data_IF_601392365662
#
_entry.id   IF_601392365662
#
_cell.length_a   1.000
_cell.length_b   1.000
_cell.length_c   1.000
_cell.angle_alpha   90.00
_cell.angle_beta   90.00
_cell.angle_gamma   90.00
#
_symmetry.space_group_name_H-M   'P 1'
#
loop_
_entity.id
_entity.type
_entity.pdbx_description
1 polymer ?
#
# COMPACT_ATOMS: atom_id res chain seq x y z
N UNK A 1 -25.70 -59.05 12.23
CA UNK A 1 -24.78 -58.16 13.28
C UNK A 1 -23.50 -57.57 12.40
N UNK A 2 -24.67 -56.62 11.24
CA UNK A 2 -24.15 -55.56 11.61
C UNK A 2 -23.21 -54.92 12.49
N UNK A 3 -21.80 -54.36 11.76
CA UNK A 3 -21.22 -53.59 11.95
C UNK A 3 -20.65 -52.43 10.76
N UNK A 4 -20.76 -51.03 10.94
CA UNK A 4 -21.30 -50.14 9.95
C UNK A 4 -19.22 -49.52 9.93
N UNK A 5 -19.11 -48.75 8.66
CA UNK A 5 -17.97 -48.38 8.68
C UNK A 5 -17.47 -47.50 9.44
N UNK A 6 -16.72 -46.71 10.11
CA UNK A 6 -16.40 -45.68 10.94
C UNK A 6 -15.82 -44.55 10.15
N UNK A 7 -17.10 -43.51 10.14
CA UNK A 7 -16.63 -42.41 9.38
C UNK A 7 -15.95 -41.37 10.12
N UNK A 8 -15.01 -41.11 9.39
CA UNK A 8 -14.16 -40.16 10.25
C UNK A 8 -14.62 -38.59 10.25
N UNK A 9 -15.81 -38.65 11.38
CA UNK A 9 -15.55 -37.03 11.37
C UNK A 9 -14.62 -36.13 11.33
N UNK A 10 -13.84 -35.59 10.72
CA UNK A 10 -13.03 -34.59 10.78
C UNK A 10 -14.35 -33.03 11.36
N UNK A 11 -14.40 -32.98 12.42
CA UNK A 11 -14.61 -32.01 13.06
C UNK A 11 -13.40 -30.24 12.88
N UNK A 12 -13.97 -29.73 11.94
CA UNK A 12 -13.32 -28.23 11.91
C UNK A 12 -13.04 -27.74 13.39
N UNK A 13 -12.83 -27.89 14.57
CA UNK A 13 -13.19 -26.87 15.38
C UNK A 13 -12.27 -25.66 15.01
N UNK A 14 -12.72 -24.62 14.54
CA UNK A 14 -12.54 -23.20 14.62
C UNK A 14 -12.23 -22.34 15.89
N UNK A 15 -11.13 -23.26 16.73
CA UNK A 15 -10.75 -22.40 17.62
C UNK A 15 -10.58 -20.74 16.99
N UNK A 16 -11.20 -20.13 17.49
CA UNK A 16 -11.37 -18.56 18.02
C UNK A 16 -9.87 -18.29 18.84
N UNK A 17 -8.75 -18.42 18.69
CA UNK A 17 -8.02 -17.86 19.42
C UNK A 17 -8.34 -16.32 19.92
N UNK A 18 -9.01 -16.79 21.20
CA UNK A 18 -9.29 -15.34 21.84
C UNK A 18 -8.13 -15.14 22.67
N UNK A 19 -7.13 -14.22 22.39
CA UNK A 19 -6.19 -13.80 23.12
C UNK A 19 -5.99 -13.87 24.60
N UNK A 20 -5.21 -14.71 25.43
CA UNK A 20 -5.12 -14.66 26.97
C UNK A 20 -4.93 -13.38 27.33
N UNK A 21 -5.77 -13.38 28.72
CA UNK A 21 -4.81 -12.55 30.04
C UNK A 21 -3.89 -11.79 29.62
N UNK A 22 -2.86 -12.82 29.25
CA UNK A 22 -1.26 -12.17 29.54
C UNK A 22 -0.72 -11.46 28.53
N UNK A 23 -1.77 -11.90 27.26
CA UNK A 23 -1.16 -11.41 25.94
C UNK A 23 -1.73 -9.98 26.20
N UNK A 24 -2.91 -10.29 26.55
CA UNK A 24 -3.34 -8.56 26.82
C UNK A 24 -2.26 -7.45 27.74
N UNK A 25 -1.97 -8.50 29.01
CA UNK A 25 -1.38 -7.30 29.95
C UNK A 25 0.05 -7.04 29.21
N UNK A 26 0.86 -7.50 28.17
CA UNK A 26 2.05 -7.51 27.56
C UNK A 26 1.87 -6.00 26.69
N UNK A 27 0.70 -5.52 26.39
CA UNK A 27 0.65 -4.81 25.44
C UNK A 27 0.49 -2.75 26.48
N UNK A 28 0.00 -3.14 27.56
CA UNK A 28 0.11 -2.28 28.29
C UNK A 28 1.08 -1.59 29.48
N UNK A 29 1.32 -0.34 29.23
CA UNK A 29 2.73 0.21 30.67
C UNK A 29 2.81 -0.55 31.69
N UNK A 30 3.45 -0.12 32.82
CA UNK A 30 3.02 -0.52 34.49
C UNK A 30 1.99 -0.06 34.82
N UNK A 31 1.23 1.46 34.13
CA UNK A 31 0.19 2.16 34.52
C UNK A 31 -1.26 1.62 33.98
N UNK A 32 -1.47 0.44 33.21
CA UNK A 32 -2.25 0.15 32.46
C UNK A 32 -2.55 0.62 31.44
N UNK A 33 -2.22 1.66 31.02
CA UNK A 33 -2.22 2.25 29.42
C UNK A 33 -1.63 1.19 28.36
N UNK A 34 -2.14 1.27 27.36
CA UNK A 34 -1.59 0.95 25.81
C UNK A 34 -0.05 1.57 25.95
N UNK A 35 0.92 0.63 25.02
CA UNK A 35 2.09 1.45 24.71
C UNK A 35 1.81 2.49 23.86
N UNK A 36 2.87 3.58 24.14
CA UNK A 36 2.28 4.62 23.20
C UNK A 36 2.63 4.50 21.81
N UNK A 37 3.08 3.49 20.80
CA UNK A 37 3.09 3.58 19.53
C UNK A 37 1.44 2.74 19.07
N UNK A 38 1.09 2.07 20.46
CA UNK A 38 0.23 1.23 19.75
C UNK A 38 -1.52 2.00 19.93
N UNK A 39 -1.13 2.91 20.52
CA UNK A 39 -2.45 3.93 20.90
C UNK A 39 -2.34 4.71 19.82
N UNK A 40 -0.85 5.37 19.69
CA UNK A 40 -1.21 6.05 18.03
C UNK A 40 -1.96 5.69 16.96
N UNK A 41 -1.23 3.95 16.84
CA UNK A 41 -1.78 3.24 15.54
C UNK A 41 -3.16 3.04 15.70
N UNK A 42 -4.00 2.64 17.13
CA UNK A 42 -5.38 3.07 17.14
C UNK A 42 -6.17 4.06 16.92
N UNK A 43 -5.30 5.19 17.17
CA UNK A 43 -5.77 6.50 17.45
C UNK A 43 -5.66 6.88 15.56
N UNK A 44 -4.96 6.67 14.47
CA UNK A 44 -5.04 7.03 13.33
C UNK A 44 -5.56 6.26 12.66
N UNK A 45 -5.68 5.08 12.76
CA UNK A 45 -6.64 4.11 11.98
C UNK A 45 -8.28 3.97 13.18
N UNK A 46 -8.58 4.77 13.55
CA UNK A 46 -10.16 4.86 14.33
C UNK A 46 -11.18 5.28 13.09
N UNK A 47 -11.71 4.00 12.95
CA UNK A 47 -13.10 4.78 11.75
C UNK A 47 -13.85 5.40 12.06
N UNK A 48 -14.23 6.14 13.51
CA UNK A 48 -14.75 7.46 13.54
C UNK A 48 -13.73 8.93 12.93
N UNK A 49 -12.72 8.84 13.15
CA UNK A 49 -12.06 10.00 12.81
C UNK A 49 -11.49 10.06 11.28
N UNK A 50 -11.43 8.64 11.14
CA UNK A 50 -10.64 8.82 9.61
C UNK A 50 -10.99 7.77 8.66
N UNK A 51 -11.83 7.64 6.93
CA UNK A 51 -12.56 7.19 6.23
C UNK A 51 -11.37 7.07 5.63
N UNK A 52 -10.89 5.98 5.15
CA UNK A 52 -10.38 5.94 3.47
C UNK A 52 -11.04 5.63 2.57
N UNK A 53 -12.07 6.39 2.70
CA UNK A 53 -12.88 5.96 1.07
C UNK A 53 -12.68 8.04 0.33
N UNK A 54 -12.59 8.31 1.65
CA UNK A 54 -12.31 10.21 0.75
C UNK A 54 -11.15 10.85 0.71
N UNK A 55 -11.06 11.19 0.08
CA UNK A 55 -9.75 11.98 -0.09
C UNK A 55 -9.48 12.87 0.41
N UNK A 56 -7.55 13.01 1.59
CA UNK A 56 -7.84 13.11 2.46
C UNK A 56 -7.17 15.13 2.45
N UNK A 57 -8.60 15.60 2.51
CA UNK A 57 -8.18 17.18 2.60
C UNK A 57 -9.38 17.54 3.13
N UNK A 58 -8.80 18.89 4.22
CA UNK A 58 -9.64 19.60 4.43
C UNK A 58 -11.05 20.18 4.07
N UNK A 59 -9.87 21.17 2.45
CA UNK A 59 -10.88 21.74 1.89
C UNK A 59 -11.12 21.04 0.32
N UNK A 60 -12.40 20.16 0.08
CA UNK A 60 -12.37 19.71 -1.33
C UNK A 60 -12.19 20.16 -2.39
N UNK A 61 -12.37 21.53 -2.38
CA UNK A 61 -11.80 22.28 -3.59
C UNK A 61 -10.29 22.19 -3.93
N UNK A 62 -9.45 21.59 -2.98
CA UNK A 62 -7.97 21.72 -3.33
C UNK A 62 -7.52 20.14 -3.66
N UNK A 63 -6.46 20.11 -4.62
CA UNK A 63 -6.22 18.98 -5.35
C UNK A 63 -5.33 18.58 -4.22
N UNK A 64 -5.58 16.57 -3.93
CA UNK A 64 -4.13 16.41 -3.36
C UNK A 64 -2.78 15.72 -4.17
N UNK A 65 -1.66 16.25 -4.03
CA UNK A 65 -0.64 16.52 -4.91
C UNK A 65 0.13 14.89 -4.24
N UNK A 66 -0.01 14.17 -5.49
CA UNK A 66 1.06 12.92 -5.38
C UNK A 66 2.28 12.69 -6.03
N UNK A 67 2.97 12.65 -5.08
CA UNK A 67 4.60 12.42 -6.11
C UNK A 67 4.18 10.89 -6.10
N UNK A 68 4.61 10.34 -7.85
CA UNK A 68 4.72 9.00 -8.45
C UNK A 68 6.36 9.00 -8.36
N UNK A 69 7.01 8.17 -7.79
CA UNK A 69 8.32 7.77 -8.87
C UNK A 69 8.55 6.18 -8.70
N UNK A 70 9.12 5.66 -9.87
CA UNK A 70 9.36 4.55 -10.46
C UNK A 70 10.43 4.45 -10.51
N UNK A 71 11.58 3.40 -9.97
CA UNK A 71 12.78 2.83 -9.97
C UNK A 71 12.76 1.54 -10.55
N UNK A 72 13.26 1.55 -11.94
CA UNK A 72 13.31 0.47 -12.60
C UNK A 72 15.10 -0.65 -11.97
N UNK A 73 14.43 -1.70 -11.32
CA UNK A 73 15.43 -2.65 -10.83
C UNK A 73 16.22 -3.62 -12.43
N UNK A 74 15.15 -4.21 -12.68
CA UNK A 74 15.83 -4.76 -13.78
C UNK A 74 15.07 -5.11 -15.07
N UNK A 75 15.33 -5.32 -16.28
CA UNK A 75 14.61 -5.75 -16.93
C UNK A 75 14.15 -7.43 -17.26
N UNK A 76 13.49 -7.99 -16.76
CA UNK A 76 13.26 -9.70 -16.78
C UNK A 76 12.98 -9.98 -18.29
N UNK A 77 12.24 -9.45 -18.94
CA UNK A 77 12.75 -10.20 -20.28
C UNK A 77 11.54 -9.43 -21.28
N UNK A 78 12.29 -9.39 -22.70
CA UNK A 78 11.06 -8.71 -23.84
C UNK A 78 10.77 -10.14 -24.33
N UNK A 79 9.89 -9.71 -25.14
CA UNK A 79 8.62 -10.86 -26.01
C UNK A 79 8.99 -10.05 -27.50
N UNK A 80 9.67 -10.22 -28.22
CA UNK A 80 9.46 -9.71 -29.61
C UNK A 80 7.96 -10.09 -30.42
N UNK A 81 7.96 -11.01 -30.44
CA UNK A 81 6.78 -11.98 -31.04
C UNK A 81 5.35 -11.34 -30.67
N UNK A 82 5.15 -11.14 -29.00
CA UNK A 82 4.13 -10.59 -28.07
C UNK A 82 4.12 -9.38 -28.34
N UNK A 83 5.24 -8.63 -28.44
CA UNK A 83 5.39 -6.92 -28.26
C UNK A 83 4.91 -6.26 -27.19
N UNK A 84 5.61 -7.37 -25.92
CA UNK A 84 5.75 -6.74 -24.69
C UNK A 84 7.19 -7.16 -23.83
N UNK A 85 7.32 -6.07 -22.90
CA UNK A 85 8.40 -6.13 -22.07
C UNK A 85 8.06 -6.63 -20.71
N UNK A 86 8.90 -6.92 -19.44
CA UNK A 86 8.70 -7.32 -17.94
C UNK A 86 9.79 -6.79 -17.60
N UNK A 87 9.20 -5.84 -16.60
CA UNK A 87 10.22 -4.55 -15.97
C UNK A 87 9.99 -5.13 -14.54
N UNK A 88 11.03 -5.14 -13.77
CA UNK A 88 10.63 -5.29 -12.41
C UNK A 88 11.23 -3.97 -11.82
N UNK A 89 10.30 -3.75 -11.24
CA UNK A 89 10.44 -2.29 -10.58
C UNK A 89 10.05 -1.88 -8.88
N UNK A 90 10.74 -0.99 -8.42
CA UNK A 90 10.11 0.00 -7.22
C UNK A 90 9.30 1.09 -7.52
N UNK A 91 7.98 1.39 -7.08
CA UNK A 91 7.05 2.37 -7.26
C UNK A 91 7.47 2.98 -5.66
N UNK A 92 7.32 3.85 -5.87
CA UNK A 92 7.25 5.32 -4.54
C UNK A 92 6.08 6.33 -4.93
N UNK A 93 5.24 6.54 -4.34
CA UNK A 93 4.52 7.04 -3.55
C UNK A 93 4.77 7.97 -2.74
N UNK A 94 4.39 9.24 -2.97
CA UNK A 94 4.25 10.28 -1.63
C UNK A 94 3.19 11.36 -2.10
N UNK A 95 2.19 11.39 -0.42
CA UNK A 95 1.33 12.41 -0.65
C UNK A 95 1.25 12.70 0.77
N UNK A 96 0.82 14.15 0.80
CA UNK A 96 0.31 14.40 2.20
C UNK A 96 -1.19 14.81 2.75
N UNK A 97 -1.32 13.68 3.79
CA UNK A 97 -2.91 13.48 4.45
C UNK A 97 -2.94 14.72 5.94
N UNK A 98 -4.10 15.50 5.10
CA UNK A 98 -4.33 16.26 6.19
C UNK A 98 -4.76 15.38 7.64
N UNK A 99 -5.86 14.62 7.58
CA UNK A 99 -6.28 13.74 8.83
C UNK A 99 -5.18 13.07 9.80
N UNK A 100 -4.38 12.52 8.47
CA UNK A 100 -3.29 11.78 9.73
C UNK A 100 -2.17 12.55 10.57
N UNK A 101 -2.78 14.04 11.02
CA UNK A 101 -2.13 15.07 11.75
C UNK A 101 -2.03 14.26 13.04
N UNK A 102 -1.04 14.13 14.23
CA UNK A 102 -0.76 13.81 16.10
C UNK A 102 0.20 14.79 16.34
N UNK A 103 0.25 14.86 17.35
CA UNK A 103 1.39 15.78 18.52
C UNK A 103 2.90 14.49 18.67
N UNK A 104 3.74 15.08 18.33
CA UNK A 104 4.56 13.65 18.87
C UNK A 104 4.86 13.28 20.68
N UNK A 105 4.43 14.89 21.21
CA UNK A 105 4.86 14.79 22.43
C UNK A 105 3.87 13.98 23.16
N UNK A 106 2.39 13.78 22.98
CA UNK A 106 1.43 12.81 23.32
C UNK A 106 1.84 11.06 23.29
N UNK A 107 2.77 10.81 22.07
CA UNK A 107 2.74 9.44 21.88
C UNK A 107 4.64 9.35 22.28
N UNK A 108 4.91 9.67 23.23
CA UNK A 108 6.45 9.75 23.24
C UNK A 108 7.84 9.82 22.51
N UNK A 109 7.33 10.89 22.12
CA UNK A 109 8.26 11.96 20.88
C UNK A 109 8.28 11.15 19.43
N UNK A 110 7.19 9.99 19.10
CA UNK A 110 6.88 9.57 17.97
C UNK A 110 6.68 10.04 16.33
N UNK A 111 8.00 10.64 15.57
CA UNK A 111 7.87 11.11 14.46
C UNK A 111 7.48 10.52 13.57
N UNK A 112 7.42 8.62 13.51
CA UNK A 112 7.03 8.15 12.19
C UNK A 112 6.81 6.67 13.01
N UNK A 113 6.04 6.55 11.86
CA UNK A 113 5.14 5.47 12.39
C UNK A 113 4.62 4.57 10.81
N UNK A 114 4.42 3.01 11.28
CA UNK A 114 4.02 2.25 9.96
C UNK A 114 2.38 1.94 10.37
N UNK A 115 1.58 2.11 9.47
CA UNK A 115 0.09 1.85 8.95
C UNK A 115 -0.11 0.55 8.24
N UNK A 116 -0.92 -0.22 8.20
CA UNK A 116 -1.18 -1.21 7.36
C UNK A 116 -2.27 -0.26 5.96
N UNK A 117 -1.48 -0.36 4.97
CA UNK A 117 -2.10 0.63 3.76
C UNK A 117 -3.84 0.43 3.41
N UNK A 118 -3.88 -0.93 3.28
CA UNK A 118 -5.86 -1.24 3.77
C UNK A 118 -6.24 -0.24 5.05
N UNK A 119 -5.64 0.27 5.96
CA UNK A 119 -6.48 1.78 6.84
C UNK A 119 -6.69 3.06 6.37
N UNK A 120 -5.87 3.12 5.27
CA UNK A 120 -5.61 4.56 4.84
C UNK A 120 -6.11 4.81 3.69
N UNK A 121 -6.41 5.79 3.40
CA UNK A 121 -6.52 6.44 1.87
C UNK A 121 -5.36 6.05 1.09
N UNK A 122 -5.95 5.64 -0.13
CA UNK A 122 -4.64 5.26 -1.12
C UNK A 122 -5.00 5.82 -2.56
N UNK A 123 -3.93 6.55 -3.70
CA UNK A 123 -4.18 7.20 -4.62
C UNK A 123 -4.50 6.25 -5.65
N UNK A 124 -5.66 6.22 -6.17
CA UNK A 124 -5.33 5.58 -7.49
C UNK A 124 -4.33 5.54 -8.79
N UNK A 125 -3.75 4.95 -8.68
CA UNK A 125 -2.38 4.88 -9.66
C UNK A 125 -2.73 3.46 -10.78
N UNK A 126 -3.11 3.80 -12.17
CA UNK A 126 -3.11 2.96 -13.50
C UNK A 126 -2.38 2.79 -14.06
N UNK A 127 -1.90 1.55 -14.82
CA UNK A 127 -0.65 1.18 -15.53
C UNK A 127 -1.88 1.05 -16.81
N UNK A 128 -1.14 1.92 -17.73
CA UNK A 128 -2.55 1.89 -19.30
C UNK A 128 -2.36 1.14 -20.03
N UNK A 129 -0.88 0.77 -20.57
CA UNK A 129 -0.45 -0.09 -21.32
C UNK A 129 0.05 -1.46 -20.90
N UNK A 130 -0.45 -1.83 -19.37
CA UNK A 130 -0.34 -2.81 -19.12
C UNK A 130 -1.18 -4.43 -19.64
N UNK A 131 -0.47 -5.33 -20.21
CA UNK A 131 -0.85 -6.53 -20.65
C UNK A 131 -1.43 -7.18 -19.69
N UNK A 132 -1.43 -7.62 -18.15
CA UNK A 132 -1.93 -7.95 -17.00
C UNK A 132 -2.80 -6.82 -15.87
N UNK A 133 -4.00 -6.79 -16.29
CA UNK A 133 -4.81 -5.88 -15.36
C UNK A 133 -5.07 -6.28 -14.21
N UNK A 134 -4.97 -7.41 -13.50
CA UNK A 134 -5.05 -7.64 -12.17
C UNK A 134 -3.49 -7.22 -11.58
N UNK A 135 -4.25 -6.42 -10.10
CA UNK A 135 -3.07 -6.01 -9.54
C UNK A 135 -2.74 -6.56 -8.65
N UNK A 136 -3.34 -7.76 -8.23
CA UNK A 136 -2.62 -8.73 -7.11
C UNK A 136 -1.22 -9.67 -7.39
N UNK A 137 -1.49 -9.81 -9.04
CA UNK A 137 -0.63 -10.88 -9.35
C UNK A 137 0.70 -9.90 -9.89
N UNK A 138 0.48 -8.17 -10.29
CA UNK A 138 1.88 -7.75 -10.48
C UNK A 138 2.38 -6.23 -9.31
N UNK A 139 1.19 -6.76 -8.58
CA UNK A 139 2.08 -5.32 -7.38
C UNK A 139 2.03 -6.17 -5.94
N UNK A 140 2.87 -5.69 -5.10
CA UNK A 140 2.87 -5.92 -3.87
C UNK A 140 2.77 -5.12 -2.67
N UNK A 141 1.52 -5.04 -2.49
CA UNK A 141 1.52 -3.53 -1.64
C UNK A 141 1.96 -4.01 -0.19
N UNK A 142 2.84 -3.44 0.34
CA UNK A 142 3.80 -3.11 1.76
C UNK A 142 2.69 -1.79 2.70
N UNK A 143 3.17 -2.40 3.96
CA UNK A 143 2.53 -1.11 5.09
C UNK A 143 3.14 -0.14 4.37
N UNK A 144 2.43 1.35 5.30
CA UNK A 144 2.74 2.47 4.54
C UNK A 144 3.46 3.06 5.67
N UNK A 145 4.71 3.87 5.37
CA UNK A 145 5.46 5.10 6.31
C UNK A 145 4.64 6.17 6.31
N UNK A 146 4.25 6.82 7.92
CA UNK A 146 3.83 8.03 7.88
C UNK A 146 4.47 8.76 9.01
N UNK A 147 4.75 10.05 8.64
CA UNK A 147 5.81 10.76 9.08
C UNK A 147 4.89 12.10 9.58
N UNK A 148 4.77 12.55 10.93
CA UNK A 148 4.02 13.76 11.04
C UNK A 148 4.55 15.51 10.96
N UNK A 149 4.12 16.04 9.92
CA UNK A 149 4.47 16.93 10.15
C UNK A 149 4.60 18.64 11.14
N UNK A 150 4.21 17.98 12.43
CA UNK A 150 4.42 18.57 13.80
C UNK A 150 5.44 19.38 13.68
N UNK A 151 6.55 19.28 13.72
CA UNK A 151 7.72 19.81 14.11
C UNK A 151 7.78 21.15 13.08
N UNK A 152 7.61 21.00 11.34
CA UNK A 152 7.39 21.71 10.49
C UNK A 152 6.24 22.99 10.81
N UNK A 153 5.32 22.90 11.61
CA UNK A 153 4.09 23.74 12.24
C UNK A 153 2.72 23.69 11.14
N UNK A 154 2.70 22.35 10.20
CA UNK A 154 1.91 22.13 9.75
C UNK A 154 0.95 20.79 10.02
N UNK A 155 -0.09 21.23 9.61
CA UNK A 155 -1.41 20.07 9.79
C UNK A 155 -0.96 18.65 8.75
N UNK A 156 -0.96 17.65 9.56
CA UNK A 156 -1.04 16.28 8.92
C UNK A 156 -0.13 15.78 8.95
N UNK A 157 0.26 14.42 8.23
CA UNK A 157 1.50 13.82 8.12
C UNK A 157 1.83 13.43 6.45
N UNK A 158 3.19 13.88 6.24
CA UNK A 158 3.45 13.01 4.69
C UNK A 158 3.71 11.59 5.03
N UNK A 159 3.10 10.85 3.66
CA UNK A 159 2.55 9.32 3.59
C UNK A 159 3.51 9.04 3.03
N UNK A 160 4.16 8.16 2.86
CA UNK A 160 5.25 7.28 2.01
C UNK A 160 4.83 5.66 1.80
N UNK A 161 3.95 5.36 0.59
CA UNK A 161 3.76 4.18 0.08
C UNK A 161 5.03 3.59 -0.85
N UNK A 162 5.57 2.25 -0.38
CA UNK A 162 6.53 1.73 -1.39
C UNK A 162 5.86 0.38 -1.41
N UNK A 163 6.20 0.44 -2.74
CA UNK A 163 5.69 -1.35 -3.25
C UNK A 163 6.69 -1.78 -4.30
N UNK A 164 7.13 -3.43 -4.13
CA UNK A 164 7.49 -3.96 -5.54
C UNK A 164 6.26 -4.11 -6.64
N UNK A 165 7.10 -4.52 -7.93
CA UNK A 165 6.03 -4.33 -9.09
C UNK A 165 7.33 -4.70 -9.64
N UNK A 166 5.59 -5.77 -10.60
CA UNK A 166 6.36 -6.77 -11.82
C UNK A 166 5.44 -6.35 -12.78
N UNK A 167 5.69 -5.26 -13.46
CA UNK A 167 5.13 -4.66 -14.62
C UNK A 167 4.87 -5.32 -16.53
N UNK A 168 4.09 -6.13 -17.31
CA UNK A 168 4.20 -6.70 -18.33
C UNK A 168 3.74 -5.54 -18.78
N UNK A 169 4.25 -5.04 -19.80
CA UNK A 169 3.76 -3.55 -20.45
C UNK A 169 3.55 -4.03 -22.21
N UNK A 170 2.84 -3.40 -22.69
CA UNK A 170 3.02 -3.32 -23.95
C UNK A 170 3.81 -2.10 -25.32
N UNK A 171 4.80 -2.33 -25.64
CA UNK A 171 5.41 -1.67 -26.29
C UNK A 171 5.71 -2.30 -27.44
N UNK A 172 5.60 -1.66 -28.94
CA UNK A 172 5.60 -1.31 -30.17
C UNK A 172 7.21 -1.72 -30.27
N UNK A 173 7.69 -2.76 -30.92
CA UNK A 173 9.35 -3.21 -30.99
C UNK A 173 9.71 -2.75 -32.59
N UNK A 174 10.49 -2.09 -33.06
CA UNK A 174 11.05 -1.85 -34.39
C UNK A 174 11.94 -2.71 -34.85
N UNK A 175 11.89 -3.87 -35.39
CA UNK A 175 12.82 -5.04 -35.61
C UNK A 175 13.81 -4.45 -36.95
N UNK A 176 13.66 -3.62 -37.80
CA UNK A 176 13.89 -3.02 -39.64
C UNK A 176 15.39 -3.50 -38.96
N UNK A 177 16.60 -3.43 -38.43
CA UNK A 177 17.75 -3.06 -38.03
C UNK A 177 18.09 -4.63 -36.98
N UNK A 178 17.74 -6.10 -36.61
CA UNK A 178 17.83 -6.73 -36.25
C UNK A 178 18.94 -7.56 -36.56
N UNK A 179 19.88 -7.59 -35.39
CA UNK A 179 19.92 -7.70 -34.06
C UNK A 179 20.61 -6.12 -33.32
N UNK A 180 20.69 -5.67 -34.24
CA UNK A 180 21.49 -4.10 -33.65
C UNK A 180 20.17 -3.14 -33.60
N UNK A 181 19.27 -3.65 -33.30
CA UNK A 181 18.16 -2.94 -33.06
C UNK A 181 18.15 -1.69 -32.14
N UNK A 182 17.04 -0.35 -31.86
CA UNK A 182 17.27 0.26 -30.49
C UNK A 182 15.86 0.34 -30.41
N UNK A 183 14.59 0.02 -29.14
CA UNK A 183 14.08 0.07 -28.67
C UNK A 183 13.62 0.80 -27.68
N UNK A 184 12.61 1.77 -27.93
CA UNK A 184 12.25 2.71 -27.07
C UNK A 184 10.73 2.59 -26.42
N UNK A 185 9.89 1.78 -25.12
CA UNK A 185 9.15 1.96 -24.92
C UNK A 185 8.84 2.67 -23.67
N UNK A 186 7.37 3.40 -23.70
CA UNK A 186 7.13 4.30 -22.64
C UNK A 186 6.29 3.48 -22.35
N UNK A 187 6.17 3.44 -20.63
CA UNK A 187 5.34 2.97 -19.22
C UNK A 187 4.45 4.07 -18.99
N UNK A 188 3.31 4.41 -19.61
CA UNK A 188 2.11 5.06 -19.28
C UNK A 188 1.03 5.02 -17.62
N UNK A 189 1.51 5.74 -16.91
CA UNK A 189 0.87 5.92 -15.66
C UNK A 189 0.19 6.95 -15.45
N UNK A 190 -1.33 7.36 -14.75
CA UNK A 190 -2.04 8.34 -14.47
C UNK A 190 -3.23 7.51 -13.53
N UNK A 191 -4.21 8.61 -12.94
CA UNK A 191 -5.04 7.81 -12.36
C UNK A 191 -6.05 7.84 -13.12
N UNK A 192 -7.32 7.13 -12.72
CA UNK A 192 -8.02 6.50 -13.16
C UNK A 192 -10.37 7.46 -12.74
N UNK A 193 -9.75 7.62 -11.25
CA UNK A 193 -10.52 8.13 -10.80
C UNK A 193 -10.84 9.61 -10.96
N UNK A 194 -9.59 9.71 -10.97
CA UNK A 194 -8.95 11.48 -10.27
C UNK A 194 -8.88 12.29 -11.55
N UNK A 195 -9.50 13.62 -11.92
CA UNK A 195 -9.08 14.36 -12.91
C UNK A 195 -8.47 15.57 -12.44
N UNK A 196 -7.31 16.00 -13.56
CA UNK A 196 -6.85 16.91 -12.75
C UNK A 196 -7.90 18.24 -13.78
N UNK A 197 -9.17 18.78 -12.44
CA UNK A 197 -9.74 19.81 -12.78
C UNK A 197 -9.81 20.88 -11.77
#
# INVERSE_FOLDING_TARGET
LSSRPDMLLLSLLCTIFVPSDADRAALLTTEGEFLPHIRLAKHLTDARRYDRRVRPVFNHSLPTTVTFTMSLYQILSINERHQNVDLNVWVIQKWRDDLLGWNPLEYGNINRTIIPYHKIWLPDTFLYNSVILKQEETERYMDVTVSTNYWEGQRGAEVQFMYPAVYRISCQLDIRFFPYDQQNCTVTISSWTSSKV
#
